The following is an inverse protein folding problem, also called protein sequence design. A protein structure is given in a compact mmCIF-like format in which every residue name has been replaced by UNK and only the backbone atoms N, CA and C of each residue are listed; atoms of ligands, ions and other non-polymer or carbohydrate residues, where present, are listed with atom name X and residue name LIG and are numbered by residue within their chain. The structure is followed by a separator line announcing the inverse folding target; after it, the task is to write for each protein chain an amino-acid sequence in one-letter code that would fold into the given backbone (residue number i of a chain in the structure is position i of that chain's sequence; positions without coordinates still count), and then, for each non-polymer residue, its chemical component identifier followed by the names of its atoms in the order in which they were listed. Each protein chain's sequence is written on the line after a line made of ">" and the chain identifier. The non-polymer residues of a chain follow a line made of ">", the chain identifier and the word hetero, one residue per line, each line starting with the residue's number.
data_IF_667211181501
#
_entry.id   IF_667211181501
#
_cell.length_a   1.000
_cell.length_b   1.000
_cell.length_c   1.000
_cell.angle_alpha   90.00
_cell.angle_beta   90.00
_cell.angle_gamma   90.00
#
_symmetry.space_group_name_H-M   'P 1'
#
loop_
_entity.id
_entity.type
_entity.pdbx_description
1 polymer ?
#
# COMPACT_ATOMS: atom_id res chain seq x y z
N UNK A 1 18.89 -21.01 -23.30
CA UNK A 1 17.55 -22.18 -23.82
C UNK A 1 16.87 -20.94 -23.08
N UNK A 2 15.35 -21.07 -23.94
CA UNK A 2 14.49 -20.25 -23.79
C UNK A 2 14.12 -20.20 -22.32
N UNK A 3 13.71 -19.35 -21.94
CA UNK A 3 12.74 -18.91 -20.45
C UNK A 3 11.69 -20.10 -20.31
N UNK A 4 11.58 -21.32 -19.86
CA UNK A 4 10.80 -22.67 -19.83
C UNK A 4 9.48 -22.03 -19.56
N UNK A 5 8.53 -22.58 -19.83
CA UNK A 5 7.32 -22.37 -18.95
C UNK A 5 7.34 -22.76 -17.72
N UNK A 6 8.62 -23.89 -17.46
CA UNK A 6 8.26 -23.85 -15.78
C UNK A 6 9.33 -22.91 -15.05
N UNK A 7 10.87 -21.79 -15.80
CA UNK A 7 11.04 -20.88 -15.41
C UNK A 7 10.12 -19.58 -15.20
N UNK A 8 9.31 -19.77 -15.99
CA UNK A 8 8.32 -18.53 -15.90
C UNK A 8 7.21 -18.41 -14.57
N UNK A 9 6.73 -19.71 -14.57
CA UNK A 9 5.93 -20.24 -13.08
C UNK A 9 6.62 -20.14 -12.24
N UNK A 10 8.12 -20.67 -12.07
CA UNK A 10 8.98 -20.66 -10.74
C UNK A 10 9.32 -19.10 -10.52
N UNK A 11 9.56 -18.22 -11.40
CA UNK A 11 9.52 -16.74 -11.02
C UNK A 11 8.33 -15.93 -10.64
N UNK A 12 7.06 -16.72 -11.59
CA UNK A 12 5.83 -15.64 -10.64
C UNK A 12 5.67 -16.21 -9.30
N UNK A 13 5.37 -17.56 -8.81
CA UNK A 13 5.49 -18.34 -7.43
C UNK A 13 6.56 -17.45 -6.51
N UNK A 14 8.03 -17.06 -6.92
CA UNK A 14 8.96 -16.46 -6.24
C UNK A 14 8.18 -14.90 -5.62
N UNK A 15 7.59 -14.38 -6.73
CA UNK A 15 7.32 -13.27 -6.87
C UNK A 15 5.71 -13.03 -5.47
N UNK A 16 4.98 -14.43 -6.14
CA UNK A 16 3.47 -14.23 -4.79
C UNK A 16 4.52 -14.90 -3.57
N UNK A 17 5.33 -15.44 -2.95
CA UNK A 17 5.36 -15.76 -2.26
C UNK A 17 6.12 -14.37 -1.23
N UNK A 18 6.74 -13.27 -1.62
CA UNK A 18 6.88 -12.08 -0.73
C UNK A 18 5.52 -11.03 -0.31
N UNK A 19 4.39 -11.08 -1.49
CA UNK A 19 3.16 -10.39 -0.74
C UNK A 19 2.58 -10.69 -2.36
N UNK A 20 1.24 -10.14 -2.25
CA UNK A 20 0.22 -9.90 -3.23
C UNK A 20 0.28 -8.66 -3.72
N UNK A 21 0.36 -9.25 -5.67
CA UNK A 21 0.07 -8.49 -6.45
C UNK A 21 -1.01 -8.68 -7.13
N UNK A 22 -1.11 -7.11 -8.19
CA UNK A 22 -2.17 -7.27 -8.73
C UNK A 22 -1.79 -8.09 -9.96
N UNK A 23 -3.05 -8.55 -10.82
CA UNK A 23 -2.39 -9.17 -12.55
C UNK A 23 -1.86 -8.45 -12.68
N UNK A 24 -2.40 -7.02 -13.53
CA UNK A 24 -1.23 -5.98 -14.15
C UNK A 24 0.13 -5.82 -14.07
N UNK A 25 0.13 -5.95 -12.39
CA UNK A 25 1.58 -5.55 -11.53
C UNK A 25 2.40 -6.97 -11.80
N UNK A 26 1.88 -8.01 -11.98
CA UNK A 26 2.83 -9.47 -11.90
C UNK A 26 2.95 -9.58 -13.65
N UNK A 27 2.07 -9.37 -14.45
CA UNK A 27 2.28 -9.19 -15.91
C UNK A 27 3.35 -8.26 -15.94
N UNK A 28 3.66 -7.28 -15.70
CA UNK A 28 4.60 -5.92 -16.02
C UNK A 28 6.04 -6.52 -15.26
N UNK A 29 5.83 -7.11 -14.49
CA UNK A 29 7.19 -7.89 -13.56
C UNK A 29 7.30 -8.89 -14.12
N UNK A 30 6.95 -9.86 -15.16
CA UNK A 30 7.53 -10.78 -15.86
C UNK A 30 7.68 -10.88 -16.93
N UNK A 31 7.16 -9.68 -18.05
CA UNK A 31 7.28 -9.08 -19.37
C UNK A 31 8.87 -8.16 -19.27
N UNK A 32 9.34 -7.82 -17.79
CA UNK A 32 10.37 -7.55 -17.48
C UNK A 32 11.83 -8.08 -17.42
N UNK A 33 13.03 -7.51 -18.23
CA UNK A 33 14.37 -8.30 -17.66
C UNK A 33 14.79 -8.83 -16.16
N UNK A 34 14.58 -9.72 -16.12
CA UNK A 34 15.01 -10.23 -14.05
C UNK A 34 16.15 -9.48 -13.84
N UNK A 35 16.42 -8.74 -12.51
CA UNK A 35 17.66 -8.25 -12.07
C UNK A 35 18.38 -9.15 -12.15
N UNK A 36 19.93 -8.79 -12.37
CA UNK A 36 21.10 -9.76 -12.13
C UNK A 36 21.14 -10.59 -10.93
N UNK A 37 21.38 -11.78 -11.22
CA UNK A 37 22.02 -12.51 -9.97
C UNK A 37 23.01 -11.77 -9.18
N UNK A 38 22.69 -10.86 -8.16
CA UNK A 38 24.07 -10.45 -7.36
C UNK A 38 25.01 -11.48 -7.56
N UNK A 39 26.25 -10.81 -8.12
CA UNK A 39 27.88 -12.22 -8.17
C UNK A 39 27.70 -12.42 -6.96
N UNK A 40 27.82 -13.67 -6.70
CA UNK A 40 28.61 -14.59 -5.77
C UNK A 40 30.37 -13.80 -6.00
N UNK A 41 30.52 -12.45 -5.22
CA UNK A 41 31.92 -12.28 -5.24
C UNK A 41 32.67 -12.78 -4.32
N UNK A 42 33.63 -14.18 -5.15
CA UNK A 42 34.75 -14.69 -4.59
C UNK A 42 36.03 -13.67 -4.32
N UNK A 43 36.70 -13.48 -3.30
CA UNK A 43 37.48 -11.97 -3.24
C UNK A 43 38.80 -13.03 -4.40
N UNK A 44 38.68 -14.36 -4.49
CA UNK A 44 39.82 -14.98 -5.16
C UNK A 44 39.66 -14.74 -7.09
N UNK A 45 38.61 -14.46 -7.26
CA UNK A 45 38.78 -14.55 -8.70
C UNK A 45 39.02 -13.47 -9.25
N UNK A 46 40.31 -12.70 -9.45
CA UNK A 46 40.60 -11.72 -9.68
C UNK A 46 40.54 -11.95 -11.89
N UNK A 47 39.99 -13.04 -12.07
CA UNK A 47 40.03 -13.03 -13.68
C UNK A 47 38.75 -13.44 -14.00
N UNK A 48 37.43 -13.42 -13.49
CA UNK A 48 36.18 -13.79 -13.73
C UNK A 48 35.37 -12.04 -14.68
N UNK A 49 36.28 -11.38 -15.52
CA UNK A 49 35.66 -10.59 -16.06
C UNK A 49 35.25 -10.77 -17.68
N UNK A 50 35.32 -11.93 -17.80
CA UNK A 50 35.10 -12.91 -19.73
C UNK A 50 34.19 -13.98 -19.29
N UNK A 51 33.52 -13.68 -19.09
CA UNK A 51 31.71 -14.54 -18.77
C UNK A 51 30.78 -13.75 -18.89
N UNK A 52 31.17 -12.69 -19.61
CA UNK A 52 29.40 -12.33 -20.22
C UNK A 52 29.15 -12.66 -21.33
N UNK A 53 28.74 -14.13 -21.51
CA UNK A 53 27.92 -14.61 -22.09
C UNK A 53 26.60 -14.04 -21.42
N UNK A 54 25.82 -12.85 -22.65
CA UNK A 54 24.37 -12.63 -22.64
C UNK A 54 23.69 -13.69 -22.77
N UNK A 55 23.62 -15.02 -22.55
CA UNK A 55 22.45 -15.81 -21.92
C UNK A 55 21.42 -15.01 -22.58
N UNK A 56 20.72 -15.65 -23.90
CA UNK A 56 19.92 -14.93 -24.68
C UNK A 56 18.67 -14.91 -23.98
N UNK A 57 18.19 -14.00 -23.06
CA UNK A 57 16.83 -13.69 -22.11
C UNK A 57 15.90 -13.82 -22.64
N UNK A 58 15.44 -14.94 -23.47
CA UNK A 58 14.18 -14.64 -24.00
C UNK A 58 13.07 -14.19 -23.48
N UNK A 59 12.78 -12.91 -23.84
CA UNK A 59 11.31 -12.38 -22.98
C UNK A 59 10.46 -13.35 -22.90
N UNK A 60 9.56 -13.73 -22.44
CA UNK A 60 8.21 -14.46 -22.17
C UNK A 60 7.24 -13.32 -23.19
N UNK A 61 6.51 -13.97 -24.17
CA UNK A 61 5.27 -13.37 -24.90
C UNK A 61 4.50 -13.35 -23.92
N UNK A 62 3.85 -11.96 -24.45
CA UNK A 62 2.83 -11.24 -23.59
C UNK A 62 1.12 -12.55 -23.79
N UNK A 63 1.01 -13.60 -24.72
CA UNK A 63 -0.05 -14.52 -24.41
C UNK A 63 0.38 -15.64 -23.71
N UNK A 64 1.66 -15.82 -23.25
CA UNK A 64 2.41 -17.09 -22.36
C UNK A 64 2.21 -16.62 -20.84
N UNK A 65 2.64 -15.18 -20.81
CA UNK A 65 2.33 -14.45 -19.26
C UNK A 65 1.00 -14.71 -19.20
N UNK A 66 0.08 -14.48 -20.49
CA UNK A 66 -1.45 -14.38 -19.86
C UNK A 66 -1.82 -15.63 -19.45
N UNK A 67 -1.47 -16.46 -20.24
CA UNK A 67 -1.65 -17.75 -20.28
C UNK A 67 -1.87 -18.38 -18.24
N UNK A 68 -0.44 -18.23 -18.56
CA UNK A 68 -0.15 -18.10 -16.88
C UNK A 68 -0.42 -17.72 -15.64
N UNK A 69 -0.98 -16.17 -15.94
CA UNK A 69 -1.75 -15.85 -15.23
C UNK A 69 -3.40 -16.22 -15.17
N UNK A 70 -3.68 -16.79 -16.17
CA UNK A 70 -5.01 -17.25 -15.92
C UNK A 70 -5.16 -18.45 -15.36
N UNK A 71 -3.94 -19.39 -15.28
CA UNK A 71 -4.32 -20.27 -14.21
C UNK A 71 -3.75 -20.47 -13.07
N UNK A 72 -3.00 -18.87 -12.74
CA UNK A 72 -2.82 -18.85 -11.39
C UNK A 72 -4.04 -18.24 -10.43
N UNK A 73 -4.86 -17.52 -11.43
CA UNK A 73 -6.36 -17.18 -10.79
C UNK A 73 -6.76 -18.00 -10.49
N UNK A 74 -7.21 -19.29 -11.47
CA UNK A 74 -7.84 -20.30 -11.29
C UNK A 74 -7.82 -21.18 -10.09
N UNK A 75 -6.44 -21.28 -9.62
CA UNK A 75 -5.64 -21.89 -8.52
C UNK A 75 -5.98 -21.08 -7.78
N UNK A 76 -6.63 -19.54 -7.61
CA UNK A 76 -6.84 -18.77 -6.65
C UNK A 76 -5.31 -17.96 -5.79
N UNK A 77 -3.84 -18.61 -6.43
CA UNK A 77 -2.88 -18.08 -6.65
C UNK A 77 -2.64 -16.14 -6.46
N UNK A 78 -3.19 -15.68 -7.21
CA UNK A 78 -3.23 -14.42 -7.53
C UNK A 78 -4.72 -14.23 -7.20
N UNK A 79 -5.38 -13.03 -6.99
CA UNK A 79 -6.30 -12.38 -7.00
C UNK A 79 -6.16 -10.50 -6.47
N UNK A 80 -7.06 -10.18 -7.99
CA UNK A 80 -7.05 -8.72 -7.47
C UNK A 80 -7.65 -8.06 -6.45
N UNK A 81 -8.71 -8.60 -5.71
CA UNK A 81 -9.62 -8.59 -4.41
C UNK A 81 -8.49 -8.56 -3.15
N UNK A 82 -7.69 -9.63 -3.12
CA UNK A 82 -6.89 -9.39 -2.03
C UNK A 82 -5.65 -8.55 -2.48
N UNK A 83 -5.03 -8.27 -3.68
CA UNK A 83 -3.84 -7.12 -3.57
C UNK A 83 -5.01 -6.10 -2.80
N UNK A 84 -6.14 -5.82 -3.59
CA UNK A 84 -6.74 -4.44 -3.17
C UNK A 84 -7.12 -4.16 -1.95
N UNK A 85 -7.89 -5.27 -1.21
CA UNK A 85 -7.52 -5.19 0.66
C UNK A 85 -6.59 -4.64 1.23
N UNK A 86 -5.65 -5.66 0.72
CA UNK A 86 -4.16 -5.50 1.10
C UNK A 86 -3.77 -4.13 1.23
N UNK A 87 -3.70 -3.48 -0.09
CA UNK A 87 -3.08 -2.14 -0.79
C UNK A 87 -4.15 -1.06 0.06
N UNK A 88 -5.30 -1.32 0.19
CA UNK A 88 -6.16 -0.65 0.89
C UNK A 88 -5.62 -0.14 2.61
N UNK A 89 -5.75 -1.10 3.16
CA UNK A 89 -5.34 -1.54 4.27
C UNK A 89 -4.07 -0.75 4.54
N UNK A 90 -3.05 -0.59 4.10
CA UNK A 90 -1.67 -0.32 4.36
C UNK A 90 -1.73 0.75 3.83
N UNK A 91 -2.73 1.52 3.15
CA UNK A 91 -2.35 2.91 2.37
C UNK A 91 -3.53 4.04 3.17
N UNK A 92 -4.64 3.65 3.52
CA UNK A 92 -5.98 4.14 4.09
C UNK A 92 -4.98 4.91 5.20
N UNK A 93 -3.96 4.27 6.40
CA UNK A 93 -3.93 5.57 7.53
C UNK A 93 -2.79 6.35 7.09
N UNK A 94 -2.73 6.83 5.66
CA UNK A 94 -2.19 8.04 5.23
C UNK A 94 -2.57 8.68 3.94
N UNK A 95 -3.67 8.52 3.91
CA UNK A 95 -4.16 8.87 2.42
C UNK A 95 -6.07 8.84 2.24
N UNK A 96 -6.54 9.57 1.61
CA UNK A 96 -7.73 9.86 1.33
C UNK A 96 -8.81 8.81 0.24
N UNK A 97 -9.37 8.73 0.07
CA UNK A 97 -10.32 7.93 -0.86
C UNK A 97 -10.01 7.89 -2.24
N UNK A 98 -9.79 9.15 -2.97
CA UNK A 98 -9.36 9.50 -4.05
C UNK A 98 -7.87 9.00 -4.75
N UNK A 99 -7.16 9.29 -3.45
CA UNK A 99 -6.04 8.60 -3.77
C UNK A 99 -5.69 7.14 -3.48
N UNK A 100 -6.18 6.71 -2.69
CA UNK A 100 -6.48 5.22 -2.83
C UNK A 100 -6.84 4.46 -4.10
N UNK A 101 -8.19 5.58 -4.55
CA UNK A 101 -8.82 5.15 -6.00
C UNK A 101 -8.20 5.01 -7.15
N UNK A 102 -7.18 6.35 -7.22
CA UNK A 102 -6.44 6.46 -7.95
C UNK A 102 -5.31 5.36 -8.35
N UNK A 103 -4.74 5.12 -6.87
CA UNK A 103 -3.44 4.02 -7.25
C UNK A 103 -3.99 2.39 -7.36
N UNK A 104 -5.09 2.35 -7.44
CA UNK A 104 -5.72 0.77 -7.13
C UNK A 104 -6.15 0.49 -9.03
N UNK A 105 -6.58 1.77 -8.90
CA UNK A 105 -6.87 2.34 -10.82
C UNK A 105 -5.43 1.60 -11.59
N UNK A 106 -4.57 2.71 -11.57
CA UNK A 106 -3.61 2.22 -12.13
C UNK A 106 -2.64 0.98 -11.58
N UNK A 107 -2.83 0.04 -11.03
CA UNK A 107 -2.90 -1.26 -11.00
C UNK A 107 -3.69 -2.30 -11.46
N UNK A 108 -5.01 -1.83 -11.94
CA UNK A 108 -5.60 -2.46 -13.34
C UNK A 108 -6.72 -3.23 -12.21
N UNK A 109 -6.94 -2.52 -11.13
CA UNK A 109 -7.84 -3.04 -10.48
C UNK A 109 -9.21 -2.52 -10.98
N UNK A 110 -10.19 -3.32 -10.84
CA UNK A 110 -11.85 -2.57 -11.68
C UNK A 110 -12.47 -2.06 -10.76
N UNK A 111 -13.55 -1.10 -11.41
CA UNK A 111 -14.62 0.07 -10.41
C UNK A 111 -14.95 -0.91 -9.34
N UNK A 112 -15.53 -1.76 -9.33
CA UNK A 112 -16.89 -2.50 -8.22
C UNK A 112 -15.53 -3.28 -7.20
N UNK A 113 -14.34 -3.66 -7.62
CA UNK A 113 -13.56 -4.01 -6.38
C UNK A 113 -13.31 -2.91 -5.86
N UNK A 114 -13.07 -1.67 -6.34
CA UNK A 114 -11.96 -0.43 -5.61
C UNK A 114 -13.38 0.22 -4.95
N UNK A 115 -14.80 -0.31 -5.36
CA UNK A 115 -15.66 0.69 -4.55
C UNK A 115 -16.01 -0.14 -3.38
N UNK A 116 -16.08 -1.87 -3.16
CA UNK A 116 -16.21 -2.44 -2.01
C UNK A 116 -14.66 -2.28 -1.38
N UNK A 117 -13.91 -2.68 -1.41
CA UNK A 117 -12.79 -2.42 -0.36
C UNK A 117 -12.40 -0.81 0.05
N UNK A 118 -12.79 0.22 -1.12
CA UNK A 118 -13.11 1.27 0.13
C UNK A 118 -14.47 1.63 0.78
N UNK A 119 -15.50 1.10 0.74
CA UNK A 119 -16.35 0.90 1.39
C UNK A 119 -16.14 0.42 2.97
N UNK A 120 -14.81 -0.34 2.90
CA UNK A 120 -14.54 -1.29 4.24
C UNK A 120 -13.68 -0.97 4.71
N UNK A 121 -13.02 0.20 4.38
CA UNK A 121 -12.45 1.58 4.79
C UNK A 121 -12.98 1.86 6.06
N UNK A 122 -12.32 1.97 6.95
CA UNK A 122 -11.96 3.63 8.44
C UNK A 122 -12.60 4.39 7.71
N UNK A 123 -14.05 5.55 8.45
CA UNK A 123 -14.53 6.28 7.94
C UNK A 123 -13.22 7.29 7.56
N UNK A 124 -13.91 7.94 6.63
CA UNK A 124 -12.42 8.68 5.70
C UNK A 124 -12.53 9.85 6.55
N UNK A 125 -13.44 10.46 7.27
CA UNK A 125 -13.51 11.43 8.07
C UNK A 125 -12.61 11.15 9.40
N UNK A 126 -13.10 10.43 10.14
CA UNK A 126 -12.16 10.13 11.10
C UNK A 126 -10.62 10.31 11.06
N UNK A 127 -10.10 9.70 9.59
CA UNK A 127 -8.68 9.11 9.16
C UNK A 127 -7.96 10.51 8.70
N UNK A 128 -8.74 11.67 8.50
CA UNK A 128 -8.50 12.83 7.78
C UNK A 128 -8.42 13.83 8.96
N UNK A 129 -9.27 13.48 9.91
CA UNK A 129 -9.02 14.37 11.33
C UNK A 129 -8.09 13.60 12.02
N UNK A 130 -7.46 12.54 11.94
CA UNK A 130 -6.59 12.20 12.96
C UNK A 130 -4.95 12.45 12.20
N UNK A 131 -4.59 12.49 10.97
CA UNK A 131 -4.17 13.32 10.05
C UNK A 131 -3.59 14.79 9.96
N UNK A 132 -4.55 15.66 10.05
CA UNK A 132 -4.81 16.78 10.66
C UNK A 132 -4.56 17.11 12.00
N UNK A 133 -5.48 16.40 12.64
CA UNK A 133 -4.58 16.99 14.38
C UNK A 133 -3.12 16.61 14.73
N UNK A 134 -2.02 15.65 14.08
CA UNK A 134 -1.24 14.87 14.16
C UNK A 134 -0.09 16.60 13.45
N UNK A 135 -0.66 16.91 12.46
CA UNK A 135 -0.40 18.03 12.28
C UNK A 135 0.06 19.54 12.62
N UNK A 136 -1.49 20.11 12.79
CA UNK A 136 -2.23 20.91 12.66
C UNK A 136 -2.49 21.46 14.14
N UNK A 137 -3.48 20.71 14.86
CA UNK A 137 -3.97 20.66 16.11
C UNK A 137 -4.91 21.23 16.21
N UNK A 138 -4.90 22.38 15.46
CA UNK A 138 -5.83 23.82 15.68
C UNK A 138 -6.78 24.28 14.26
N UNK A 139 -7.88 24.61 14.47
CA UNK A 139 -8.33 25.17 13.30
C UNK A 139 -7.34 26.98 12.92
N UNK A 140 -7.98 26.81 11.56
CA UNK A 140 -7.25 28.08 10.76
C UNK A 140 -7.81 29.18 11.58
N UNK A 141 -6.48 30.25 11.85
CA UNK A 141 -7.40 31.96 11.94
C UNK A 141 -7.43 32.21 10.89
N UNK A 142 -6.45 32.10 9.96
CA UNK A 142 -6.80 32.97 8.54
C UNK A 142 -7.12 32.51 7.22
N UNK A 143 -7.04 33.66 6.58
CA UNK A 143 -7.05 32.93 4.99
C UNK A 143 -5.66 31.69 4.87
N UNK A 144 -5.05 32.39 4.40
CA UNK A 144 -3.40 31.67 4.14
C UNK A 144 -3.46 30.11 5.22
N UNK A 145 -3.61 30.08 6.02
CA UNK A 145 -3.43 29.21 7.27
C UNK A 145 -4.67 27.87 6.75
N UNK A 146 -5.89 28.45 6.48
CA UNK A 146 -6.97 27.35 5.80
C UNK A 146 -6.75 27.21 4.26
N UNK A 147 -5.79 27.69 3.13
CA UNK A 147 -4.90 26.90 2.69
C UNK A 147 -4.30 26.06 2.46
N UNK A 148 -3.30 26.50 3.14
CA UNK A 148 -2.48 25.61 4.10
C UNK A 148 -2.47 24.42 4.65
N UNK A 149 -4.13 24.22 5.29
CA UNK A 149 -4.22 23.20 5.95
C UNK A 149 -5.24 22.62 4.63
N UNK A 150 -5.89 22.85 4.15
CA UNK A 150 -6.68 22.01 2.91
C UNK A 150 -5.84 21.44 2.23
N UNK A 151 -5.10 22.48 1.81
CA UNK A 151 -3.72 21.49 0.70
C UNK A 151 -3.16 20.47 0.84
N UNK A 152 -2.59 20.23 2.51
CA UNK A 152 -1.89 19.22 2.87
C UNK A 152 -2.83 18.24 2.88
N UNK A 153 -4.23 18.24 3.29
CA UNK A 153 -5.09 17.05 3.19
C UNK A 153 -5.75 16.92 1.79
N UNK A 154 -5.73 17.71 0.52
CA UNK A 154 -6.23 17.43 -0.54
C UNK A 154 -5.08 16.64 -1.42
N UNK A 155 -4.00 17.31 -0.73
CA UNK A 155 -2.72 16.34 -1.86
C UNK A 155 -2.65 14.66 -0.86
N UNK A 156 -3.34 14.73 -0.22
CA UNK A 156 -3.13 13.16 0.36
C UNK A 156 -4.77 12.92 -0.31
N UNK A 157 -5.53 13.31 -1.15
CA UNK A 157 -6.94 12.66 -1.80
C UNK A 157 -8.14 12.68 -0.69
N UNK A 158 -7.90 13.61 0.33
CA UNK A 158 -9.26 14.05 0.95
C UNK A 158 -10.29 14.32 -0.01
N UNK A 159 -11.18 13.96 0.27
CA UNK A 159 -12.67 14.79 -0.36
C UNK A 159 -12.86 15.88 0.26
N UNK A 160 -12.90 17.11 -0.66
CA UNK A 160 -13.00 18.21 -0.22
C UNK A 160 -14.16 18.61 0.80
N UNK A 161 -15.60 17.76 0.78
CA UNK A 161 -16.69 18.16 1.84
C UNK A 161 -16.05 17.85 2.87
N UNK A 162 -15.26 16.45 3.54
CA UNK A 162 -14.86 15.84 4.41
C UNK A 162 -13.55 16.91 5.16
N UNK A 163 -12.32 17.50 4.25
CA UNK A 163 -11.70 18.74 4.08
C UNK A 163 -12.54 19.79 5.19
N UNK A 164 -13.65 20.20 4.79
CA UNK A 164 -14.33 21.51 5.07
C UNK A 164 -14.82 21.11 6.57
N UNK A 165 -15.49 19.89 6.81
CA UNK A 165 -16.35 19.48 7.96
C UNK A 165 -14.88 19.53 9.29
N UNK A 166 -13.34 18.98 9.04
CA UNK A 166 -12.42 18.83 9.42
C UNK A 166 -11.68 20.41 10.12
N UNK A 167 -12.17 20.77 8.89
CA UNK A 167 -11.15 22.50 9.36
C UNK A 167 -12.08 23.54 9.71
N UNK A 168 -13.22 23.08 9.94
CA UNK A 168 -14.68 24.11 10.25
C UNK A 168 -14.78 23.52 11.90
N UNK A 169 -14.06 22.17 12.43
CA UNK A 169 -14.54 21.64 13.84
C UNK A 169 -16.05 21.09 13.75
N UNK A 170 -16.54 21.02 12.83
CA UNK A 170 -17.55 20.31 12.53
C UNK A 170 -17.52 18.55 13.16
N UNK A 171 -16.95 18.02 13.07
CA UNK A 171 -16.24 16.72 13.08
C UNK A 171 -15.91 16.91 14.93
N UNK A 172 -17.13 16.57 15.33
CA UNK A 172 -17.43 16.23 16.63
C UNK A 172 -16.31 16.62 18.02
N UNK A 173 -16.64 18.32 18.38
CA UNK A 173 -16.87 18.20 19.75
C UNK A 173 -16.38 16.75 20.63
N UNK A 174 -14.93 16.54 21.06
CA UNK A 174 -14.27 16.18 21.58
C UNK A 174 -13.35 16.65 22.44
N UNK A 175 -13.45 17.22 23.11
CA UNK A 175 -12.81 18.32 23.99
C UNK A 175 -11.46 17.27 24.48
N UNK A 176 -10.27 18.42 24.29
CA UNK A 176 -8.63 18.00 24.40
C UNK A 176 -8.37 17.42 25.71
N UNK A 177 -9.60 17.38 26.85
CA UNK A 177 -9.45 16.66 27.77
C UNK A 177 -9.97 14.75 27.64
N UNK A 178 -10.67 14.32 26.91
CA UNK A 178 -10.58 12.97 27.07
C UNK A 178 -9.76 12.26 26.00
N UNK A 179 -8.49 12.32 25.81
CA UNK A 179 -7.18 11.65 25.98
C UNK A 179 -6.32 11.19 26.86
N UNK A 180 -6.44 12.29 28.33
CA UNK A 180 -5.41 12.16 28.98
C UNK A 180 -6.00 11.49 30.47
N UNK A 181 -6.83 10.81 30.49
CA UNK A 181 -7.28 10.48 31.65
C UNK A 181 -7.48 8.73 31.79
N UNK A 182 -6.52 8.19 30.72
CA UNK A 182 -6.49 6.67 30.97
C UNK A 182 -5.42 5.54 31.03
N UNK A 183 -4.70 6.94 31.96
CA UNK A 183 -3.49 6.14 32.87
C UNK A 183 -3.57 6.61 34.23
N UNK A 184 -4.17 5.64 35.04
CA UNK A 184 -4.06 6.61 37.01
C UNK A 184 -5.16 5.36 37.38
N UNK A 185 -4.37 3.64 37.25
CA UNK A 185 -4.50 3.22 37.78
C UNK A 185 -3.73 3.00 38.52
N UNK A 186 -4.09 3.50 40.23
CA UNK A 186 -3.41 3.65 41.25
C UNK A 186 -3.04 2.77 41.80
N UNK A 187 -2.07 2.85 42.77
CA UNK A 187 -1.40 1.76 43.96
C UNK A 187 -2.01 2.15 44.75
N UNK A 188 -3.10 1.00 45.03
CA UNK A 188 -3.34 0.81 46.40
C UNK A 188 -3.02 -1.10 46.58
N UNK A 189 -1.98 -1.25 47.40
CA UNK A 189 -1.53 -2.32 47.88
C UNK A 189 -1.15 -1.80 49.45
N UNK A 190 -2.02 -1.73 50.41
CA UNK A 190 -2.37 -1.83 51.41
C UNK A 190 -2.33 -2.90 52.11
N UNK A 191 -1.17 -3.69 52.94
CA UNK A 191 -0.50 -4.71 53.19
C UNK A 191 -1.36 -4.80 54.60
N UNK A 192 -1.57 -5.40 55.46
CA UNK A 192 -2.41 -5.34 56.34
C UNK A 192 -1.28 -6.11 57.69
N UNK A 193 -0.79 -5.46 58.25
CA UNK A 193 0.06 -5.51 59.76
C UNK A 193 -0.91 -6.58 60.61
N UNK A 194 -0.09 -7.77 60.82
CA UNK A 194 -0.44 -8.78 62.03
C UNK A 194 0.93 -9.03 63.04
#
# INVERSE_FOLDING_TARGET
>A
MAASADDLRARALRLLARREYSRQELASRLLSKPAPKPARRNPRDTFAAESLVDEIYELPSASEVNALLDDLEQRKMLSDDRYAEMRARLRAPRYGDSRLRQELTQKGIDRDTIAAVLAEQPDELARCREIWFKKFGQIPRDMNERAKQTRHLASRGFAMRVIQQVIRGEAGDATVENILDGNDASCDNSVPTA
#
